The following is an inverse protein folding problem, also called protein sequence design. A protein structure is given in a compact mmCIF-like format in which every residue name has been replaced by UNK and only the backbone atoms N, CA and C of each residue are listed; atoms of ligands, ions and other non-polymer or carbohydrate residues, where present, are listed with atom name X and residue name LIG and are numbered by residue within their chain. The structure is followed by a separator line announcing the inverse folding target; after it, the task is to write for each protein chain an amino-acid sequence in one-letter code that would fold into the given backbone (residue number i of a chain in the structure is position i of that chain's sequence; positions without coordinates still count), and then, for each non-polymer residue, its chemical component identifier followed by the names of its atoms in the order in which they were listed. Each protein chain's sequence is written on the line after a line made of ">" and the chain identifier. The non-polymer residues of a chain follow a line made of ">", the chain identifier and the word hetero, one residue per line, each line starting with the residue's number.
data_IF_847559951432
#
_entry.id   IF_847559951432
#
_cell.length_a   1.000
_cell.length_b   1.000
_cell.length_c   1.000
_cell.angle_alpha   90.00
_cell.angle_beta   90.00
_cell.angle_gamma   90.00
#
_symmetry.space_group_name_H-M   'P 1'
#
loop_
_entity.id
_entity.type
_entity.pdbx_description
1 polymer ?
#
# COMPACT_ATOMS: atom_id res chain seq x y z
N UNK A 1 -17.44 -3.86 3.37
CA UNK A 1 -16.53 -4.77 2.57
C UNK A 1 -16.31 -4.10 1.42
N UNK A 2 -15.45 -4.16 0.91
CA UNK A 2 -14.83 -3.99 -0.48
C UNK A 2 -14.96 -4.86 -1.29
N UNK A 3 -15.11 -5.47 -2.64
CA UNK A 3 -14.75 -6.52 -3.70
C UNK A 3 -13.75 -6.15 -4.47
N UNK A 4 -12.71 -6.52 -3.82
CA UNK A 4 -11.34 -6.25 -4.21
C UNK A 4 -10.78 -7.72 -5.10
N UNK A 5 -10.30 -7.70 -5.93
CA UNK A 5 -9.93 -8.73 -6.84
C UNK A 5 -8.04 -8.62 -7.37
N UNK A 6 -7.50 -9.41 -6.71
CA UNK A 6 -6.19 -9.60 -6.73
C UNK A 6 -5.49 -9.31 -7.94
N UNK A 7 -6.02 -9.73 -8.98
CA UNK A 7 -5.41 -9.39 -10.66
C UNK A 7 -5.56 -8.02 -11.00
N UNK A 8 -6.90 -7.69 -10.71
CA UNK A 8 -7.15 -5.76 -10.97
C UNK A 8 -6.33 -4.93 -10.23
N UNK A 9 -5.80 -5.49 -8.89
CA UNK A 9 -5.17 -4.62 -8.24
C UNK A 9 -3.97 -4.65 -8.34
N UNK A 10 -3.34 -5.97 -8.34
CA UNK A 10 -1.66 -6.64 -9.26
C UNK A 10 -1.14 -5.52 -10.44
N UNK A 11 -2.01 -5.79 -11.58
CA UNK A 11 -2.39 -5.38 -12.83
C UNK A 11 -2.05 -3.98 -12.30
N UNK A 12 -2.63 -2.90 -11.75
CA UNK A 12 -2.96 -1.42 -11.35
C UNK A 12 -1.55 -1.32 -10.53
N UNK A 13 -1.21 -1.80 -9.88
CA UNK A 13 0.03 -1.57 -8.97
C UNK A 13 1.23 -1.80 -9.95
N UNK A 14 1.45 -3.02 -10.29
CA UNK A 14 3.00 -2.83 -11.32
C UNK A 14 2.81 -1.82 -12.57
N UNK A 15 1.72 -1.20 -12.79
CA UNK A 15 1.50 -0.37 -13.83
C UNK A 15 2.45 1.16 -13.84
N UNK A 16 1.70 1.03 -12.11
CA UNK A 16 2.18 2.73 -11.68
C UNK A 16 3.43 2.34 -11.07
N UNK A 17 4.00 1.11 -10.43
CA UNK A 17 5.31 1.31 -9.99
C UNK A 17 6.46 0.86 -10.84
N UNK A 18 5.80 0.70 -12.56
CA UNK A 18 6.88 1.22 -13.53
C UNK A 18 7.17 1.82 -13.71
N UNK A 19 6.68 2.53 -13.88
CA UNK A 19 6.75 4.23 -13.75
C UNK A 19 7.77 5.35 -13.34
N UNK A 20 8.43 6.20 -13.78
CA UNK A 20 9.67 7.06 -13.09
C UNK A 20 8.87 8.17 -12.60
N UNK A 21 9.53 8.38 -10.99
CA UNK A 21 8.58 9.44 -10.25
C UNK A 21 7.91 10.27 -11.48
N UNK A 22 9.28 11.13 -12.47
CA UNK A 22 8.63 12.19 -13.03
C UNK A 22 7.18 11.54 -13.72
N UNK A 23 6.97 10.45 -14.57
CA UNK A 23 6.32 9.92 -15.45
C UNK A 23 4.75 10.10 -14.60
N UNK A 24 5.06 9.52 -13.48
CA UNK A 24 4.00 9.23 -12.30
C UNK A 24 3.31 10.68 -11.67
N UNK A 25 4.43 11.46 -10.97
CA UNK A 25 3.81 12.91 -11.29
C UNK A 25 3.05 13.65 -12.48
N UNK A 26 3.14 13.24 -13.61
CA UNK A 26 2.89 14.08 -14.94
C UNK A 26 1.49 13.17 -15.11
N UNK A 27 1.67 12.19 -14.87
CA UNK A 27 0.11 11.27 -14.84
C UNK A 27 -1.12 11.80 -13.92
N UNK A 28 -0.51 11.86 -12.63
CA UNK A 28 -1.68 12.17 -11.52
C UNK A 28 -1.92 13.97 -11.54
N UNK A 29 -0.88 14.50 -11.75
CA UNK A 29 -1.22 16.15 -12.11
C UNK A 29 -0.69 16.21 -10.68
N UNK A 30 0.45 15.81 -9.70
CA UNK A 30 0.33 16.05 -8.36
C UNK A 30 1.79 16.87 -8.42
N UNK A 31 1.35 17.77 -6.99
CA UNK A 31 3.28 18.07 -6.50
C UNK A 31 4.17 17.19 -6.18
N UNK A 32 5.41 18.09 -6.17
CA UNK A 32 6.59 16.92 -5.75
C UNK A 32 6.86 16.82 -4.46
N UNK A 33 6.23 17.80 -3.45
CA UNK A 33 5.87 17.40 -1.49
C UNK A 33 5.17 16.18 -1.54
N UNK A 34 4.05 15.80 -2.60
CA UNK A 34 3.05 15.00 -2.67
C UNK A 34 3.34 13.43 -3.04
N UNK A 35 4.41 14.06 -3.64
CA UNK A 35 5.06 12.07 -4.03
C UNK A 35 6.57 11.93 -3.96
N UNK A 36 6.88 12.46 -2.71
CA UNK A 36 7.88 12.31 -2.18
C UNK A 36 7.98 11.06 -0.55
N UNK A 37 6.77 11.12 -0.53
CA UNK A 37 6.33 10.01 0.02
C UNK A 37 6.22 8.21 -0.72
N UNK A 38 6.04 8.47 -2.02
CA UNK A 38 6.04 7.04 -2.72
C UNK A 38 6.65 6.05 -2.30
N UNK A 39 7.48 6.60 -1.58
CA UNK A 39 9.08 5.16 -1.28
C UNK A 39 8.16 4.37 -0.55
N UNK A 40 7.16 4.19 0.42
CA UNK A 40 6.77 4.12 1.25
C UNK A 40 5.16 3.20 0.69
N UNK A 41 4.92 2.94 -0.31
CA UNK A 41 4.10 2.25 -1.30
C UNK A 41 2.74 2.77 -1.18
N UNK A 42 2.65 3.64 -0.29
CA UNK A 42 1.09 3.97 -0.23
C UNK A 42 0.12 4.61 -1.14
N UNK A 43 0.93 5.44 -1.86
CA UNK A 43 0.27 5.70 -3.66
C UNK A 43 0.05 5.24 -4.17
N UNK A 44 1.24 4.02 -4.64
CA UNK A 44 0.89 3.24 -5.28
C UNK A 44 -0.21 2.07 -4.59
N UNK A 45 -0.79 2.11 -3.63
CA UNK A 45 -1.42 0.64 -3.12
C UNK A 45 -2.91 1.67 -3.33
N UNK A 46 -2.73 2.87 -3.20
CA UNK A 46 -4.06 3.65 -3.39
C UNK A 46 -4.75 3.87 -4.52
N UNK A 47 -3.69 4.31 -5.56
CA UNK A 47 -3.85 4.02 -7.17
C UNK A 47 -4.54 2.39 -7.85
N UNK A 48 -3.72 1.61 -7.08
CA UNK A 48 -4.56 0.29 -7.47
C UNK A 48 -5.68 0.17 -7.20
N UNK A 49 -6.05 0.26 -5.25
CA UNK A 49 -7.62 0.71 -4.92
C UNK A 49 -8.73 1.12 -5.69
N UNK A 50 -8.45 2.58 -6.09
CA UNK A 50 -9.14 3.62 -6.84
C UNK A 50 -9.30 3.26 -8.38
N UNK A 51 -8.26 2.43 -9.03
CA UNK A 51 -8.49 1.93 -10.41
C UNK A 51 -9.31 0.33 -10.65
N UNK A 52 -9.47 -0.13 -9.09
CA UNK A 52 -10.82 -1.31 -8.87
C UNK A 52 -12.05 -0.54 -8.12
N UNK A 53 -11.78 0.12 -8.39
CA UNK A 53 -13.41 1.35 -8.12
C UNK A 53 -13.57 1.47 -6.64
N UNK A 54 -12.81 1.69 -5.91
CA UNK A 54 -12.84 1.94 -4.48
C UNK A 54 -12.48 3.22 -4.45
N UNK A 55 -13.44 4.25 -4.00
CA UNK A 55 -13.52 5.44 -3.14
C UNK A 55 -13.19 5.49 -2.18
N UNK A 56 -11.08 6.45 -2.13
CA UNK A 56 -10.48 6.80 -0.96
C UNK A 56 -11.06 8.41 -0.71
N UNK A 57 -10.71 8.74 0.56
CA UNK A 57 -11.27 9.79 1.19
C UNK A 57 -9.61 10.47 1.59
N UNK A 58 -8.12 10.40 0.89
CA UNK A 58 -6.95 10.66 0.92
C UNK A 58 -6.76 12.10 0.70
N UNK A 59 -5.65 12.78 1.18
CA UNK A 59 -5.70 14.34 1.33
C UNK A 59 -4.91 14.44 -0.06
N UNK A 60 -4.70 13.89 -1.03
CA UNK A 60 -4.34 14.51 -2.01
C UNK A 60 -5.22 13.93 -3.50
N UNK A 61 -5.52 14.71 -4.42
CA UNK A 61 -6.34 14.85 -5.53
C UNK A 61 -5.67 14.45 -6.80
N UNK A 62 -5.95 13.71 -7.09
CA UNK A 62 -5.34 13.67 -8.84
C UNK A 62 -6.11 14.60 -9.19
N UNK A 63 -5.14 15.14 -10.43
CA UNK A 63 -5.56 16.47 -11.08
C UNK A 63 -5.37 16.20 -12.74
N UNK A 64 -4.94 15.23 -13.16
CA UNK A 64 -5.12 14.59 -14.49
C UNK A 64 -5.04 13.44 -14.87
N UNK A 65 -5.25 12.60 -16.24
CA UNK A 65 -5.23 11.33 -16.00
C UNK A 65 -6.98 10.59 -16.06
N UNK A 66 -7.44 9.59 -16.24
CA UNK A 66 -8.29 8.76 -15.96
C UNK A 66 -8.80 8.88 -14.65
N UNK A 67 -8.26 8.85 -13.96
CA UNK A 67 -8.26 9.19 -12.49
C UNK A 67 -8.70 10.72 -11.89
N UNK A 68 -8.84 11.04 -12.86
CA UNK A 68 -8.78 13.04 -12.31
C UNK A 68 -10.27 13.37 -11.21
N UNK A 69 -10.27 14.08 -10.56
CA UNK A 69 -11.27 14.35 -9.59
C UNK A 69 -10.79 13.16 -8.27
N UNK A 70 -10.54 11.87 -8.27
CA UNK A 70 -10.10 11.06 -7.58
C UNK A 70 -9.35 11.73 -6.42
N UNK A 71 -9.68 11.03 -4.93
CA UNK A 71 -8.37 10.87 -4.20
C UNK A 71 -7.58 9.90 -3.77
N UNK A 72 -6.63 10.25 -3.51
CA UNK A 72 -5.60 9.18 -2.70
C UNK A 72 -5.13 8.92 -1.30
N UNK A 73 -4.28 8.40 -0.97
CA UNK A 73 -3.96 8.40 0.75
C UNK A 73 -2.52 8.14 0.36
N UNK A 74 -1.90 9.14 1.15
CA UNK A 74 -0.29 8.74 0.65
C UNK A 74 0.69 8.86 2.56
N UNK A 75 -0.28 8.26 2.62
CA UNK A 75 0.30 7.86 4.61
C UNK A 75 -0.07 6.11 4.92
N UNK A 76 1.15 5.50 4.70
CA UNK A 76 0.82 4.33 5.44
C UNK A 76 -0.09 3.46 6.01
N UNK A 77 -0.07 4.03 7.29
CA UNK A 77 -0.87 3.56 8.59
C UNK A 77 -2.34 4.02 8.54
N UNK A 78 -2.58 5.35 7.68
CA UNK A 78 -3.68 5.54 7.63
C UNK A 78 -4.65 5.07 6.32
N UNK A 79 -3.65 4.72 5.06
CA UNK A 79 -4.26 3.90 4.65
C UNK A 79 -4.52 2.44 4.96
N UNK A 80 -3.70 1.73 6.41
CA UNK A 80 -4.41 0.52 7.04
C UNK A 80 -5.00 0.61 7.64
N UNK A 81 -5.33 1.81 8.77
CA UNK A 81 -6.87 1.89 9.32
C UNK A 81 -7.72 2.04 8.69
N UNK A 82 -7.71 3.04 7.72
CA UNK A 82 -8.89 3.29 6.00
C UNK A 82 -9.36 1.57 5.50
N UNK A 83 -8.49 1.39 5.37
CA UNK A 83 -8.59 -0.79 4.94
C UNK A 83 -9.26 -1.58 5.78
N UNK A 84 -9.04 -1.15 7.51
CA UNK A 84 -9.05 -2.00 8.56
C UNK A 84 -10.73 -1.94 8.76
N UNK A 85 -10.81 -0.63 8.42
CA UNK A 85 -12.23 0.06 8.67
C UNK A 85 -13.11 -0.13 7.76
N UNK A 86 -12.64 -0.44 6.54
CA UNK A 86 -13.68 -0.02 5.22
C UNK A 86 -13.94 -1.16 4.85
N UNK A 87 -12.96 -2.17 4.56
CA UNK A 87 -12.61 -3.87 3.66
C UNK A 87 -12.92 -5.01 5.11
N UNK A 88 -12.22 -5.29 6.02
CA UNK A 88 -12.39 -6.09 6.88
C UNK A 88 -10.88 -6.02 8.19
N UNK A 89 -11.41 -6.61 8.97
CA UNK A 89 -10.21 -6.78 9.84
C UNK A 89 -9.23 -7.29 9.39
N UNK A 90 -7.73 -7.06 9.38
CA UNK A 90 -6.29 -7.71 8.79
C UNK A 90 -6.04 -8.56 9.60
N UNK A 91 -5.30 -9.83 9.50
CA UNK A 91 -4.78 -11.03 10.51
C UNK A 91 -3.65 -10.01 10.94
N UNK A 92 -3.30 -10.21 12.14
CA UNK A 92 -1.93 -9.39 13.09
C UNK A 92 -1.16 -10.66 13.03
N UNK A 93 0.42 -9.86 12.26
CA UNK A 93 1.60 -10.92 12.17
C UNK A 93 2.10 -10.53 13.68
N UNK A 94 2.77 -11.47 14.25
CA UNK A 94 3.36 -11.59 15.42
C UNK A 94 5.02 -10.67 15.05
N UNK A 95 5.62 -9.88 15.76
CA UNK A 95 6.93 -9.85 15.48
C UNK A 95 7.57 -10.30 16.49
N UNK A 96 7.35 -10.99 17.48
CA UNK A 96 8.42 -11.88 18.25
C UNK A 96 9.48 -12.33 17.81
N UNK A 97 9.47 -12.76 16.56
CA UNK A 97 10.31 -13.44 16.20
C UNK A 97 11.15 -12.69 14.88
N UNK A 98 10.69 -11.45 14.84
CA UNK A 98 11.31 -10.52 13.74
C UNK A 98 10.64 -10.14 12.50
N UNK A 99 10.95 -9.89 11.81
CA UNK A 99 10.42 -10.00 9.90
C UNK A 99 10.61 -10.93 9.11
N UNK A 100 11.85 -11.46 9.44
CA UNK A 100 12.23 -13.20 8.78
C UNK A 100 11.11 -14.14 8.90
N UNK A 101 10.87 -14.28 10.12
CA UNK A 101 9.58 -15.00 10.34
C UNK A 101 8.51 -14.47 9.54
N UNK A 102 7.75 -13.07 9.93
CA UNK A 102 6.75 -12.78 9.00
C UNK A 102 6.71 -13.19 7.49
N UNK A 103 8.02 -13.08 6.60
CA UNK A 103 8.45 -13.35 5.50
C UNK A 103 7.97 -14.45 5.26
N UNK A 104 8.20 -15.57 5.91
CA UNK A 104 8.00 -16.93 6.13
C UNK A 104 6.79 -17.32 6.30
N UNK A 105 6.10 -16.65 7.20
CA UNK A 105 4.84 -16.73 7.19
C UNK A 105 3.54 -15.98 6.09
N UNK A 106 3.97 -15.19 5.45
CA UNK A 106 3.68 -14.17 4.39
C UNK A 106 4.00 -15.26 2.76
N UNK A 107 4.73 -16.33 2.57
CA UNK A 107 5.51 -16.76 1.90
C UNK A 107 4.40 -17.78 1.30
N UNK A 108 4.32 -17.33 -0.35
CA UNK A 108 2.88 -17.82 -0.81
C UNK A 108 1.57 -16.96 -1.14
N UNK A 109 1.76 -16.40 -0.10
CA UNK A 109 0.37 -15.39 -0.07
C UNK A 109 -0.33 -14.09 -0.69
N UNK A 110 -0.88 -13.53 -1.16
CA UNK A 110 -1.20 -12.51 -1.66
C UNK A 110 -2.57 -11.25 -1.13
N UNK A 111 -2.19 -10.22 -1.78
CA UNK A 111 -2.81 -9.24 -1.07
C UNK A 111 -2.10 -8.53 -0.32
N UNK A 112 -2.37 -7.25 0.68
CA UNK A 112 -1.81 -6.75 1.18
C UNK A 112 -1.14 -6.44 2.50
N UNK A 113 -0.18 -6.15 2.39
CA UNK A 113 0.33 -6.18 3.54
C UNK A 113 1.41 -4.24 4.18
N UNK A 114 0.18 -3.94 5.51
CA UNK A 114 1.21 -2.94 5.87
C UNK A 114 2.16 -3.06 7.46
N UNK A 115 3.10 -2.79 6.94
CA UNK A 115 4.49 -2.40 8.32
C UNK A 115 4.12 -1.27 9.12
N UNK A 116 3.25 -1.48 10.26
CA UNK A 116 2.84 0.22 10.77
C UNK A 116 3.80 0.40 11.77
N UNK A 117 4.82 1.78 11.45
CA UNK A 117 5.14 2.73 12.95
C UNK A 117 4.39 3.09 13.57
N UNK A 118 4.22 3.24 15.32
CA UNK A 118 3.68 3.49 15.90
C UNK A 118 3.72 5.20 16.10
N UNK A 119 4.09 5.80 15.39
CA UNK A 119 3.80 7.18 15.51
C UNK A 119 3.91 7.67 14.52
N UNK A 120 2.37 8.59 14.07
CA UNK A 120 1.81 9.14 12.91
C UNK A 120 1.39 8.74 12.09
N UNK A 121 0.58 9.61 10.99
CA UNK A 121 -0.12 8.54 9.97
C UNK A 121 0.66 8.46 8.80
N UNK A 122 1.88 9.01 8.67
CA UNK A 122 2.87 8.72 7.40
C UNK A 122 3.71 7.82 7.97
N UNK A 123 4.10 7.54 9.42
CA UNK A 123 4.93 6.08 9.53
C UNK A 123 4.84 5.00 8.88
N UNK A 124 6.22 4.17 9.01
CA UNK A 124 5.95 2.79 7.97
C UNK A 124 5.47 2.32 6.56
N UNK A 125 5.40 1.10 5.81
CA UNK A 125 5.42 1.11 4.67
C UNK A 125 3.89 0.44 4.15
N UNK A 126 3.33 -0.28 2.85
CA UNK A 126 2.50 -0.69 2.85
C UNK A 126 2.70 -1.09 1.30
N UNK A 127 2.22 -2.51 1.05
CA UNK A 127 3.06 -2.87 -0.21
C UNK A 127 1.69 -4.03 -0.78
N UNK A 128 1.77 -4.44 -1.78
CA UNK A 128 1.04 -5.37 -2.45
C UNK A 128 2.08 -6.58 -2.56
N UNK A 129 1.32 -7.86 -2.19
CA UNK A 129 1.89 -9.48 -2.14
C UNK A 129 1.74 -9.90 -3.26
N UNK A 130 2.44 -10.72 -4.06
CA UNK A 130 2.13 -11.90 -5.37
C UNK A 130 2.11 -13.50 -4.39
N UNK A 131 2.94 -13.62 -3.39
CA UNK A 131 3.35 -14.43 -2.62
C UNK A 131 4.90 -15.08 -3.43
N UNK A 132 5.41 -14.29 -3.66
CA UNK A 132 7.00 -14.64 -4.09
C UNK A 132 7.91 -13.00 -3.38
N UNK A 133 7.44 -12.43 -3.21
CA UNK A 133 7.94 -10.60 -2.86
C UNK A 133 7.85 -10.60 -1.29
N UNK A 134 7.18 -11.16 -0.29
CA UNK A 134 7.42 -10.99 0.88
C UNK A 134 8.29 -10.47 1.57
N UNK A 135 9.61 -11.22 1.82
CA UNK A 135 11.15 -11.25 2.02
C UNK A 135 11.16 -9.91 1.19
N UNK A 136 11.33 -9.48 0.54
CA UNK A 136 12.14 -8.00 0.16
C UNK A 136 11.41 -7.03 0.80
N UNK A 137 9.86 -7.49 0.91
CA UNK A 137 9.20 -5.97 1.46
C UNK A 137 9.54 -6.01 3.22
N UNK A 138 9.61 -7.63 3.60
CA UNK A 138 10.06 -7.32 5.29
C UNK A 138 11.34 -7.07 5.03
N UNK A 139 12.65 -7.28 4.41
CA UNK A 139 13.91 -6.57 4.90
C UNK A 139 13.94 -4.77 4.73
N UNK A 140 13.30 -4.01 3.49
CA UNK A 140 12.68 -2.98 3.01
C UNK A 140 12.01 -2.26 4.74
N UNK A 141 11.45 -3.03 5.36
CA UNK A 141 10.64 -2.66 6.85
C UNK A 141 11.20 -2.41 7.69
N UNK A 142 12.77 -3.45 7.91
CA UNK A 142 13.51 -3.52 9.16
C UNK A 142 14.13 -2.15 9.59
N UNK A 143 14.28 -1.28 8.60
CA UNK A 143 14.67 -0.02 8.78
C UNK A 143 13.62 1.14 9.08
N UNK A 144 12.28 1.04 8.96
CA UNK A 144 11.37 1.86 9.69
C UNK A 144 10.91 0.92 11.53
N UNK A 145 11.47 -0.30 11.69
CA UNK A 145 11.06 -0.46 12.56
C UNK A 145 9.92 -0.58 13.09
N UNK A 146 8.96 -1.36 12.34
CA UNK A 146 7.60 -1.48 12.47
C UNK A 146 7.14 -2.26 13.78
N UNK A 147 5.98 -1.53 14.49
CA UNK A 147 5.35 -2.04 15.73
C UNK A 147 4.31 -3.17 15.48
N UNK A 148 3.85 -3.21 13.98
CA UNK A 148 2.56 -4.57 14.30
C UNK A 148 3.25 -4.75 12.72
N UNK A 149 2.30 -5.91 12.07
CA UNK A 149 2.29 -6.26 10.53
C UNK A 149 0.77 -6.73 10.28
N UNK A 150 0.20 -5.89 9.71
CA UNK A 150 -1.07 -5.90 9.42
C UNK A 150 -1.02 -6.97 7.59
N UNK A 151 -1.60 -8.11 7.59
CA UNK A 151 -2.08 -8.25 6.39
C UNK A 151 -4.11 -8.61 5.81
N UNK A 152 -4.04 -8.58 4.86
CA UNK A 152 -5.43 -8.37 4.00
C UNK A 152 -4.95 -9.34 2.93
N UNK A 153 -5.28 -10.77 2.96
CA UNK A 153 -5.48 -11.76 1.96
C UNK A 153 -6.38 -11.60 0.97
N UNK A 154 -6.34 -11.55 -0.62
CA UNK A 154 -6.82 -10.95 -0.86
C UNK A 154 -7.16 -12.21 -2.39
N UNK A 155 -8.14 -12.67 -2.74
CA UNK A 155 -8.27 -14.02 -3.75
C UNK A 155 -7.96 -13.62 -4.65
#
# INVERSE_FOLDING_TARGET
>A
MLNLNYATLATAYHHYDGMTPAALRETLGCSESAMVRAGNGAVLTSLALISAGVQLSGPLKIENGPLTGRKLENAPNRLAEWLATRHREPENLALTKGLADVAYQLFGRRGIVAFIQGTGPAGGSIALLDGKNAAPHCVAAEALHPRAVHFWEIA
#
